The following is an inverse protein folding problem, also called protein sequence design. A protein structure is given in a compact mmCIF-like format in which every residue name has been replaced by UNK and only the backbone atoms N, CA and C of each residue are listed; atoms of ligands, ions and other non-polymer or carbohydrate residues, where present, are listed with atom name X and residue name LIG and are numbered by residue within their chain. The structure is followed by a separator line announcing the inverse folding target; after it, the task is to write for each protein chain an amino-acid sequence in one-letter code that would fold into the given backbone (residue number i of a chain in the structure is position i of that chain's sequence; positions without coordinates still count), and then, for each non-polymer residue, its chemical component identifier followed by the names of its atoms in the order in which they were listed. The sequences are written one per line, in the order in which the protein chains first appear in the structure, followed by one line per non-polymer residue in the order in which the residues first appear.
data_IF_841053352760
#
_entry.id   IF_841053352760
#
_cell.length_a   1.000
_cell.length_b   1.000
_cell.length_c   1.000
_cell.angle_alpha   90.00
_cell.angle_beta   90.00
_cell.angle_gamma   90.00
#
_symmetry.space_group_name_H-M   'P 1'
#
loop_
_entity.id
_entity.type
_entity.pdbx_description
1 polymer ?
#
# COMPACT_ATOMS: atom_id res chain seq x y z
N UNK A 1 6.37 -7.53 -17.03
CA UNK A 1 5.78 -7.98 -15.92
C UNK A 1 4.96 -7.15 -14.96
N UNK A 2 3.99 -7.81 -14.33
CA UNK A 2 2.68 -7.12 -13.34
C UNK A 2 2.33 -7.59 -11.99
N UNK A 3 2.60 -6.87 -10.99
CA UNK A 3 2.27 -7.08 -9.94
C UNK A 3 0.89 -6.67 -9.22
N UNK A 4 0.41 -7.95 -9.12
CA UNK A 4 -0.69 -8.03 -8.12
C UNK A 4 -0.38 -8.20 -6.76
N UNK A 5 -1.19 -7.08 -6.22
CA UNK A 5 -1.37 -6.98 -4.43
C UNK A 5 -3.06 -7.32 -4.49
N UNK A 6 -3.60 -8.64 -4.01
CA UNK A 6 -4.51 -8.59 -4.30
C UNK A 6 -4.83 -8.76 -1.81
N UNK A 7 -6.23 -8.62 -1.81
CA UNK A 7 -6.34 -8.34 -0.02
C UNK A 7 -6.65 -9.75 0.43
N UNK A 8 -6.00 -9.60 1.68
CA UNK A 8 -6.07 -11.30 2.26
C UNK A 8 -6.39 -10.64 4.07
N UNK A 9 -6.77 -12.15 4.45
CA UNK A 9 -6.79 -11.96 5.69
C UNK A 9 -5.52 -11.11 6.68
N UNK A 10 -5.60 -10.21 7.02
CA UNK A 10 -4.16 -9.82 8.00
C UNK A 10 -3.25 -9.39 7.65
N UNK A 11 -3.26 -9.46 6.29
CA UNK A 11 -2.50 -8.67 5.08
C UNK A 11 -2.58 -9.05 3.20
N UNK A 12 -1.58 -8.69 2.26
CA UNK A 12 -1.66 -8.36 1.22
C UNK A 12 -1.43 -10.29 0.82
N UNK A 13 -1.58 -10.51 -0.39
CA UNK A 13 -1.36 -11.93 -0.98
C UNK A 13 -0.46 -11.26 -2.49
N UNK A 14 0.81 -11.55 -2.50
CA UNK A 14 1.70 -10.81 -3.76
C UNK A 14 1.96 -11.89 -4.60
N UNK A 15 1.64 -11.79 -5.80
CA UNK A 15 2.07 -12.26 -6.59
C UNK A 15 2.26 -11.61 -8.21
N UNK A 16 3.24 -12.26 -9.24
CA UNK A 16 3.74 -11.22 -10.55
C UNK A 16 3.16 -12.67 -11.09
N UNK A 17 2.81 -11.52 -12.53
CA UNK A 17 2.09 -11.88 -13.71
C UNK A 17 3.71 -11.86 -14.52
N UNK A 18 4.56 -12.56 -15.11
CA UNK A 18 5.58 -12.63 -16.21
C UNK A 18 5.18 -12.95 -17.55
N UNK A 19 5.10 -12.04 -18.29
CA UNK A 19 4.95 -12.00 -19.89
C UNK A 19 6.00 -12.89 -20.37
N UNK A 20 5.09 -13.92 -21.12
CA UNK A 20 6.16 -14.49 -22.30
C UNK A 20 5.93 -13.75 -23.48
N UNK A 21 4.97 -13.36 -23.96
CA UNK A 21 5.14 -12.26 -25.19
C UNK A 21 3.97 -11.21 -24.42
N UNK A 22 4.63 -9.81 -24.73
CA UNK A 22 3.92 -8.49 -24.28
C UNK A 22 2.82 -8.14 -25.35
N UNK A 23 2.41 -8.58 -26.75
CA UNK A 23 2.06 -7.93 -28.07
C UNK A 23 1.04 -8.69 -27.46
N UNK A 24 0.69 -9.99 -27.55
CA UNK A 24 -0.40 -10.86 -27.30
C UNK A 24 -0.84 -10.96 -25.82
N UNK A 25 -0.35 -10.29 -24.74
CA UNK A 25 -0.13 -10.38 -23.16
C UNK A 25 -0.02 -11.46 -22.39
N UNK A 26 0.46 -12.72 -23.56
CA UNK A 26 0.48 -13.71 -23.10
C UNK A 26 1.62 -13.97 -22.37
N UNK A 27 1.43 -15.04 -20.79
CA UNK A 27 2.20 -15.22 -19.99
C UNK A 27 1.51 -16.11 -18.51
N UNK A 28 2.21 -16.00 -17.66
CA UNK A 28 2.14 -16.87 -16.47
C UNK A 28 2.17 -15.92 -15.08
N UNK A 29 1.48 -16.76 -14.23
CA UNK A 29 1.16 -16.12 -12.53
C UNK A 29 2.14 -16.69 -11.77
N UNK A 30 2.58 -16.43 -11.13
CA UNK A 30 4.09 -16.90 -10.54
C UNK A 30 2.89 -17.28 -9.17
N UNK A 31 3.93 -18.04 -8.02
CA UNK A 31 3.36 -18.24 -6.77
C UNK A 31 2.79 -17.07 -6.15
N UNK A 32 1.46 -17.29 -5.33
CA UNK A 32 1.33 -16.31 -4.51
C UNK A 32 1.63 -16.63 -3.08
N UNK A 33 2.34 -15.55 -2.49
CA UNK A 33 3.04 -15.30 -0.96
C UNK A 33 2.25 -14.54 -0.49
N UNK A 34 1.77 -14.64 0.86
CA UNK A 34 1.42 -14.12 1.86
C UNK A 34 2.65 -12.63 2.15
N UNK A 35 2.00 -11.49 2.78
CA UNK A 35 2.59 -10.69 2.87
C UNK A 35 1.76 -9.90 4.32
N UNK A 36 2.54 -10.07 5.36
CA UNK A 36 1.66 -9.98 6.81
C UNK A 36 2.72 -10.14 7.84
N UNK A 37 2.80 -9.83 9.15
CA UNK A 37 3.31 -9.68 10.05
C UNK A 37 4.52 -10.60 10.24
N UNK A 38 4.18 -11.70 9.78
CA UNK A 38 5.27 -12.60 9.86
C UNK A 38 6.51 -12.74 9.13
N UNK A 39 6.19 -11.85 8.11
CA UNK A 39 7.52 -11.75 7.38
C UNK A 39 7.65 -10.43 7.34
N UNK A 40 7.37 -9.35 8.51
CA UNK A 40 7.57 -8.05 8.22
C UNK A 40 7.38 -7.51 6.86
N UNK A 41 5.99 -8.25 6.29
CA UNK A 41 5.42 -7.75 5.28
C UNK A 41 4.44 -6.58 5.65
N UNK A 42 3.03 -6.61 4.65
CA UNK A 42 2.35 -5.59 5.25
C UNK A 42 1.22 -6.24 5.74
N UNK A 43 0.98 -5.71 7.13
CA UNK A 43 0.16 -6.16 8.39
C UNK A 43 -0.98 -5.43 8.13
N UNK A 44 -2.34 -6.09 8.57
CA UNK A 44 -3.61 -5.69 8.38
C UNK A 44 -4.20 -6.57 9.88
N UNK A 45 -3.86 -5.85 10.87
CA UNK A 45 -4.67 -6.86 11.98
C UNK A 45 -6.22 -7.07 11.38
N UNK A 46 -6.44 -8.33 11.74
CA UNK A 46 -7.92 -8.68 11.45
C UNK A 46 -8.78 -8.46 10.23
N UNK A 47 -8.42 -7.57 9.29
CA UNK A 47 -8.66 -7.41 8.31
C UNK A 47 -8.52 -7.47 6.86
N UNK A 48 -9.23 -7.60 6.03
CA UNK A 48 -9.50 -7.96 4.50
C UNK A 48 -9.84 -6.96 4.11
N UNK A 49 -8.67 -5.81 3.48
CA UNK A 49 -9.92 -4.31 2.45
C UNK A 49 -8.94 -4.26 1.50
N UNK A 50 -9.44 -3.62 0.67
CA UNK A 50 -9.04 -3.22 -0.67
C UNK A 50 -7.89 -2.14 -0.05
N UNK A 51 -6.99 -1.59 -0.87
CA UNK A 51 -5.94 -0.74 -0.80
C UNK A 51 -4.90 -0.49 -2.04
N UNK A 52 -4.66 0.37 -2.57
CA UNK A 52 -3.78 0.69 -3.55
C UNK A 52 -2.22 0.30 -3.39
N UNK A 53 -1.40 -0.32 -4.64
CA UNK A 53 0.05 -0.42 -4.78
C UNK A 53 0.78 0.42 -5.78
N UNK A 54 1.91 0.90 -5.37
CA UNK A 54 2.14 2.00 -6.18
C UNK A 54 3.85 2.06 -6.19
N UNK A 55 4.76 1.86 -7.52
CA UNK A 55 5.91 2.03 -7.39
C UNK A 55 6.01 3.75 -8.00
N UNK A 56 6.90 4.44 -7.02
CA UNK A 56 7.34 6.34 -6.92
C UNK A 56 8.68 6.13 -7.50
N UNK A 57 9.35 6.92 -7.46
CA UNK A 57 10.64 7.95 -7.88
C UNK A 57 10.72 8.50 -6.61
N UNK A 58 12.12 8.06 -6.33
CA UNK A 58 12.43 8.59 -4.52
C UNK A 58 13.78 9.01 -4.49
N UNK A 59 14.51 9.11 -3.72
CA UNK A 59 15.80 9.59 -3.17
C UNK A 59 15.93 8.95 -1.83
N UNK A 60 17.30 8.83 -1.74
CA UNK A 60 17.73 8.26 -0.79
C UNK A 60 19.15 8.58 -0.98
N UNK A 61 20.08 9.74 0.33
CA UNK A 61 20.96 10.01 0.46
C UNK A 61 21.53 10.82 -1.04
N UNK A 62 20.59 11.30 -1.92
CA UNK A 62 20.83 11.80 -2.98
C UNK A 62 20.71 10.97 -4.52
N UNK A 63 20.82 9.81 -4.02
CA UNK A 63 20.86 8.55 -5.40
C UNK A 63 19.10 8.42 -5.11
N UNK A 64 19.04 8.05 -6.76
CA UNK A 64 17.71 7.96 -7.08
C UNK A 64 17.23 6.56 -6.29
N UNK A 65 15.83 6.13 -6.13
CA UNK A 65 15.75 5.15 -5.81
C UNK A 65 13.90 4.99 -5.92
N UNK A 66 13.60 3.34 -6.08
CA UNK A 66 12.30 3.16 -6.14
C UNK A 66 11.88 3.05 -5.05
N UNK A 67 10.68 3.62 -4.62
CA UNK A 67 9.95 2.63 -3.33
C UNK A 67 8.54 2.19 -3.92
N UNK A 68 8.54 1.10 -3.15
CA UNK A 68 6.65 0.25 -3.40
C UNK A 68 5.83 0.94 -2.02
N UNK A 69 4.97 1.41 -2.53
CA UNK A 69 3.61 1.80 -1.73
C UNK A 69 2.74 0.99 -1.26
N UNK A 70 1.97 0.49 -0.07
CA UNK A 70 0.76 -0.23 -0.29
C UNK A 70 -0.21 0.54 1.09
N UNK A 71 -0.84 0.93 0.60
CA UNK A 71 -2.16 1.12 0.95
C UNK A 71 -2.79 0.43 1.97
N UNK A 72 -3.69 -0.03 2.80
CA UNK A 72 -4.53 -0.34 3.72
C UNK A 72 -4.76 -0.19 4.93
N UNK A 73 -6.03 -0.11 5.66
CA UNK A 73 -6.38 0.01 6.79
C UNK A 73 -4.77 -1.15 7.96
N UNK A 74 -4.53 -0.45 8.90
CA UNK A 74 -3.89 -2.01 9.40
C UNK A 74 -4.07 -2.17 10.59
N UNK A 75 -5.78 -2.22 11.17
CA UNK A 75 -6.45 -2.52 11.81
C UNK A 75 -6.32 -1.43 13.75
N UNK A 76 -7.17 -2.94 14.20
CA UNK A 76 -7.85 -3.70 14.30
C UNK A 76 -9.27 -3.72 13.46
N UNK A 77 -9.64 -4.16 12.37
CA UNK A 77 -10.52 -4.52 11.54
C UNK A 77 -10.56 -2.89 10.49
N UNK A 78 -11.56 -2.70 9.87
CA UNK A 78 -11.62 -1.58 9.07
C UNK A 78 -11.65 -0.22 10.18
N UNK A 79 -9.97 0.25 10.44
CA UNK A 79 -9.57 1.09 11.10
C UNK A 79 -8.13 1.26 10.39
N UNK A 80 -7.74 3.04 10.58
CA UNK A 80 -6.57 3.64 10.88
C UNK A 80 -5.81 3.08 9.43
N UNK A 81 -6.16 3.45 8.71
CA UNK A 81 -5.42 3.49 6.77
C UNK A 81 -4.01 4.06 7.20
N UNK A 82 -3.40 3.24 6.27
CA UNK A 82 -1.95 3.73 6.26
C UNK A 82 -1.43 3.47 5.25
N UNK A 83 0.34 3.81 5.04
CA UNK A 83 0.44 3.20 3.66
C UNK A 83 1.93 2.46 3.85
N UNK A 84 2.22 1.96 3.94
CA UNK A 84 3.52 0.88 3.91
C UNK A 84 4.07 1.12 3.14
N UNK A 85 5.51 1.24 3.23
CA UNK A 85 6.72 1.47 2.26
C UNK A 85 7.89 0.58 2.19
N UNK A 86 8.31 0.47 1.06
CA UNK A 86 9.61 -0.69 1.06
C UNK A 86 10.33 -0.32 0.12
N UNK A 87 12.09 0.23 -0.03
CA UNK A 87 12.46 0.41 -0.89
C UNK A 87 13.03 -0.95 -2.02
N UNK A 88 13.09 -0.37 -3.77
CA UNK A 88 13.60 -1.46 -4.29
C UNK A 88 15.01 -0.96 -5.14
N UNK A 89 15.73 -0.96 -4.41
CA UNK A 89 17.30 -0.92 -4.59
C UNK A 89 17.74 -1.28 -5.58
N UNK A 90 17.66 -3.05 -5.62
CA UNK A 90 18.46 -3.50 -6.76
C UNK A 90 17.11 -4.95 -6.92
N UNK A 91 17.14 -5.75 -8.44
CA UNK A 91 16.46 -6.25 -8.98
C UNK A 91 16.12 -7.45 -8.27
N UNK A 92 17.18 -7.81 -7.33
CA UNK A 92 16.64 -8.96 -5.87
C UNK A 92 15.35 -8.69 -5.28
N UNK A 93 15.47 -7.24 -4.94
CA UNK A 93 14.23 -6.95 -4.07
C UNK A 93 12.36 -6.74 -5.10
N UNK A 94 12.63 -7.00 -6.11
CA UNK A 94 11.43 -7.28 -6.67
C UNK A 94 11.23 -8.38 -8.01
N UNK A 95 12.36 -9.19 -7.83
CA UNK A 95 12.52 -10.37 -9.14
C UNK A 95 11.50 -11.75 -8.61
N UNK A 96 11.06 -11.36 -7.32
CA UNK A 96 9.97 -12.51 -7.17
C UNK A 96 8.89 -11.95 -6.30
N UNK A 97 7.51 -13.14 -6.25
CA UNK A 97 6.78 -12.64 -5.07
C UNK A 97 7.26 -12.65 -3.56
N UNK A 98 7.90 -13.58 -3.12
CA UNK A 98 8.98 -13.67 -2.09
C UNK A 98 9.70 -12.18 -1.60
N UNK A 99 10.17 -12.09 -2.14
CA UNK A 99 11.19 -10.43 -2.09
C UNK A 99 10.37 -9.10 -1.85
N UNK A 100 9.06 -9.52 -2.74
CA UNK A 100 7.83 -8.08 -2.39
C UNK A 100 7.47 -8.44 -0.91
N UNK A 101 7.29 -9.52 -0.75
CA UNK A 101 6.32 -9.79 0.29
C UNK A 101 6.17 -9.23 1.70
N UNK A 102 8.02 -9.74 1.64
CA UNK A 102 8.64 -9.11 2.91
C UNK A 102 8.79 -8.18 3.13
N UNK A 103 9.69 -7.92 4.54
CA UNK A 103 10.67 -6.84 4.79
C UNK A 103 10.47 -5.16 4.37
N UNK A 104 9.14 -4.93 4.68
CA UNK A 104 8.76 -3.72 4.49
C UNK A 104 9.43 -2.92 5.88
N UNK A 105 9.46 -1.92 5.14
CA UNK A 105 10.54 -0.88 6.37
C UNK A 105 9.46 -0.27 6.71
N UNK A 106 8.17 0.08 6.89
CA UNK A 106 7.48 1.04 7.62
C UNK A 106 6.28 1.26 7.40
N UNK A 107 5.69 1.59 8.12
CA UNK A 107 4.27 2.57 8.04
C UNK A 107 4.42 3.71 8.32
N UNK A 108 3.37 4.31 7.54
CA UNK A 108 2.74 5.90 7.90
C UNK A 108 1.56 5.95 8.05
N UNK A 109 0.88 5.94 9.01
CA UNK A 109 -0.45 6.10 9.95
C UNK A 109 -1.21 7.25 9.30
N UNK A 110 -2.40 7.57 8.35
CA UNK A 110 -3.01 8.58 7.89
C UNK A 110 -3.80 8.99 8.93
N UNK A 111 -5.35 7.57 8.63
CA UNK A 111 -6.30 7.52 9.84
C UNK A 111 -6.08 6.93 11.19
N UNK A 112 -6.93 7.76 12.36
CA UNK A 112 -6.77 7.32 13.38
C UNK A 112 -8.34 6.95 14.25
N UNK A 113 -9.19 6.26 13.12
CA UNK A 113 -10.45 6.35 13.38
C UNK A 113 -11.02 5.10 12.42
N UNK A 114 -12.12 4.76 12.24
CA UNK A 114 -12.72 3.92 11.17
C UNK A 114 -12.64 4.40 9.90
N UNK A 115 -11.53 3.31 8.74
CA UNK A 115 -11.24 3.74 7.85
C UNK A 115 -11.65 2.60 6.60
N UNK A 116 -11.66 2.48 5.81
CA UNK A 116 -11.41 1.18 4.56
C UNK A 116 -11.10 1.21 3.48
N UNK A 117 -11.21 1.24 2.60
CA UNK A 117 -10.75 1.40 1.40
C UNK A 117 -10.12 2.33 1.15
N UNK A 118 -9.04 2.68 0.11
CA UNK A 118 -7.77 3.31 -0.42
C UNK A 118 -7.45 3.53 -1.78
N UNK A 119 -7.10 4.81 -2.19
CA UNK A 119 -6.18 4.55 -3.51
C UNK A 119 -5.55 5.95 -3.37
N UNK A 120 -4.31 5.25 -4.37
CA UNK A 120 -3.44 6.43 -5.06
C UNK A 120 -2.65 6.74 -5.73
N UNK A 121 -2.16 8.02 -6.43
CA UNK A 121 -1.49 8.34 -7.91
C UNK A 121 -0.33 9.51 -7.76
N UNK A 122 0.62 8.83 -7.81
CA UNK A 122 2.01 9.90 -8.28
C UNK A 122 1.69 11.38 -9.28
N UNK A 123 1.64 12.26 -8.48
CA UNK A 123 1.42 13.30 -9.56
C UNK A 123 2.74 13.91 -10.71
N UNK A 124 3.03 14.66 -11.78
CA UNK A 124 4.10 15.31 -12.48
C UNK A 124 4.95 15.65 -11.30
N UNK A 125 4.17 16.71 -10.64
CA UNK A 125 5.15 17.65 -9.19
C UNK A 125 6.07 16.50 -8.32
N UNK A 126 5.60 14.81 -8.48
CA UNK A 126 6.42 13.85 -7.41
C UNK A 126 5.21 13.31 -6.18
N UNK A 127 3.82 14.18 -6.16
CA UNK A 127 3.25 14.44 -5.15
C UNK A 127 2.26 13.14 -4.98
N UNK A 128 2.51 12.45 -4.36
CA UNK A 128 1.05 11.35 -3.77
C UNK A 128 -0.15 11.90 -3.55
N UNK A 129 -1.49 11.76 -4.56
CA UNK A 129 -2.25 12.07 -4.43
C UNK A 129 -3.06 11.14 -3.52
N UNK A 130 -3.83 11.22 -2.18
CA UNK A 130 -4.24 10.37 -1.55
C UNK A 130 -5.67 10.19 -1.28
N UNK A 131 -6.71 9.07 -2.01
CA UNK A 131 -8.00 9.41 -1.69
C UNK A 131 -8.42 7.96 -0.63
N UNK A 132 -9.19 7.91 0.87
CA UNK A 132 -9.51 7.55 1.59
C UNK A 132 -10.83 7.61 2.00
N UNK A 133 -11.82 6.42 2.45
CA UNK A 133 -12.90 6.04 2.96
C UNK A 133 -12.42 6.27 4.64
N UNK A 134 -13.33 7.10 5.50
CA UNK A 134 -12.61 7.66 6.35
C UNK A 134 -14.00 8.12 7.37
N UNK A 135 -14.38 7.46 9.11
CA UNK A 135 -15.55 8.18 9.44
C UNK A 135 -14.51 9.73 10.09
N UNK A 136 -14.32 10.69 9.62
CA UNK A 136 -13.51 11.54 10.28
C UNK A 136 -15.10 12.47 10.83
N UNK A 137 -16.23 12.83 10.17
CA UNK A 137 -17.04 14.40 10.35
C UNK A 137 -18.45 12.41 10.88
N UNK A 138 -18.47 11.94 11.92
CA UNK A 138 -19.65 11.37 12.11
C UNK A 138 -20.09 12.25 13.37
N UNK A 139 -21.12 12.77 13.13
CA UNK A 139 -22.05 14.32 14.02
C UNK A 139 -22.77 13.08 14.86
N UNK A 140 -23.26 12.01 14.91
CA UNK A 140 -24.06 11.53 15.83
C UNK A 140 -23.62 9.88 15.83
N UNK A 141 -22.65 8.85 16.70
CA UNK A 141 -22.96 7.50 17.07
C UNK A 141 -24.36 6.99 17.13
N UNK A 142 -25.30 7.46 17.43
CA UNK A 142 -26.70 6.77 17.48
C UNK A 142 -27.58 6.65 16.06
N UNK A 143 -27.10 7.48 15.39
CA UNK A 143 -27.67 7.86 13.75
C UNK A 143 -27.42 7.62 12.45
N UNK A 144 -26.11 7.26 12.84
CA UNK A 144 -25.31 7.08 11.19
C UNK A 144 -24.87 5.47 12.24
N UNK A 145 -24.71 4.52 11.06
CA UNK A 145 -24.20 3.25 10.74
C UNK A 145 -22.57 3.76 11.31
N UNK A 146 -21.96 2.41 11.50
CA UNK A 146 -20.75 1.94 11.93
C UNK A 146 -19.87 2.13 10.67
N UNK A 147 -20.27 2.13 9.54
CA UNK A 147 -20.09 1.96 8.49
C UNK A 147 -20.21 3.08 7.11
N UNK A 148 -20.55 3.73 7.66
CA UNK A 148 -20.39 5.79 7.18
C UNK A 148 -19.15 6.02 6.93
N UNK A 149 -19.12 6.52 6.12
CA UNK A 149 -17.30 6.68 5.39
C UNK A 149 -17.96 8.46 4.58
N UNK A 150 -16.80 9.01 4.83
CA UNK A 150 -16.89 10.06 4.32
C UNK A 150 -15.16 9.73 3.28
N UNK A 151 -15.26 10.53 2.00
CA UNK A 151 -14.10 10.14 1.15
C UNK A 151 -13.32 11.84 1.80
N UNK A 152 -11.91 11.35 1.84
CA UNK A 152 -10.85 12.32 2.05
C UNK A 152 -10.20 12.32 1.21
N UNK A 153 -9.59 13.70 0.92
CA UNK A 153 -8.47 13.65 0.13
C UNK A 153 -7.23 14.17 0.50
N UNK A 154 -6.26 13.85 0.23
CA UNK A 154 -4.91 14.69 0.88
C UNK A 154 -3.84 14.09 -0.12
N UNK A 155 -2.91 15.14 -0.40
CA UNK A 155 -1.64 15.38 -0.80
C UNK A 155 -0.62 15.34 -0.29
N UNK A 156 0.48 14.42 0.07
CA UNK A 156 1.38 13.85 0.40
C UNK A 156 2.91 14.08 -0.29
N UNK A 157 3.69 13.61 0.40
CA UNK A 157 4.91 13.57 -0.59
C UNK A 157 5.87 12.46 0.78
N UNK A 158 6.54 11.81 -0.54
CA UNK A 158 7.49 10.69 0.12
C UNK A 158 8.21 10.81 1.17
N UNK A 159 8.52 12.28 1.86
CA UNK A 159 9.37 12.41 3.34
C UNK A 159 8.46 12.43 4.15
N UNK A 160 6.92 12.72 3.77
CA UNK A 160 6.02 12.98 4.82
C UNK A 160 6.19 11.17 5.54
N UNK A 161 5.67 10.64 3.87
CA UNK A 161 5.08 9.06 4.21
C UNK A 161 6.08 8.22 5.01
N UNK A 162 7.56 8.52 4.79
CA UNK A 162 8.53 7.70 5.21
C UNK A 162 9.68 8.60 6.02
N UNK A 163 8.89 9.14 6.75
CA UNK A 163 9.38 10.03 8.53
C UNK A 163 10.98 10.24 7.82
N UNK A 164 11.02 11.48 6.33
CA UNK A 164 12.26 11.91 5.67
C UNK A 164 13.21 10.82 5.27
N UNK A 165 13.13 9.68 5.72
CA UNK A 165 14.02 8.51 5.40
C UNK A 165 14.49 8.70 3.66
N UNK A 166 13.37 8.77 2.85
CA UNK A 166 13.21 9.36 1.39
C UNK A 166 12.91 10.84 1.31
N UNK A 167 13.24 11.06 -0.26
CA UNK A 167 12.94 12.06 -0.52
C UNK A 167 12.09 12.21 -2.05
#
# INVERSE_FOLDING_TARGET
NVLLSSRAMGGRHINIYTYEDKKTATGSWGKVIASDAKNMGVAAHKNSCNGEVLIVDAKKNGKKVKLLLQSVPVGPGRNNVGIYYKALETPADYATPEAIAKNWEGCYQLSNTTSAYSTMVQGKDGSIYFLLEENAFRKDPKTQPDDYYDIRFMKLNVGQITNHKYK
#
